data_IF_179341718114
#
_entry.id   IF_179341718114
#
_cell.length_a   1.000
_cell.length_b   1.000
_cell.length_c   1.000
_cell.angle_alpha   90.00
_cell.angle_beta   90.00
_cell.angle_gamma   90.00
#
_symmetry.space_group_name_H-M   'P 1'
#
loop_
_entity.id
_entity.type
_entity.pdbx_description
1 polymer ?
#
# COMPACT_ATOMS: atom_id res chain seq x y z
N UNK A 1 -9.24 -22.30 -16.76
CA UNK A 1 -8.50 -21.10 -17.26
C UNK A 1 -6.90 -21.54 -18.27
N UNK A 2 -7.27 -21.32 -19.26
CA UNK A 2 -5.71 -21.10 -20.39
C UNK A 2 -5.31 -19.62 -20.64
N UNK A 3 -4.33 -19.69 -19.99
CA UNK A 3 -3.13 -18.91 -20.91
C UNK A 3 -2.59 -19.09 -21.34
N UNK A 4 -1.94 -18.29 -22.57
CA UNK A 4 -1.29 -18.30 -23.93
C UNK A 4 0.02 -17.18 -23.52
N UNK A 5 1.51 -17.70 -23.05
CA UNK A 5 2.82 -16.67 -22.86
C UNK A 5 3.59 -16.98 -24.01
N UNK A 6 4.28 -16.22 -24.71
CA UNK A 6 5.37 -16.12 -25.43
C UNK A 6 6.76 -17.45 -24.85
N UNK A 7 7.70 -17.59 -26.08
CA UNK A 7 8.09 -18.76 -25.36
C UNK A 7 8.93 -17.96 -24.88
N UNK A 8 10.08 -16.96 -25.00
CA UNK A 8 10.79 -16.53 -24.33
C UNK A 8 10.14 -15.85 -22.97
N UNK A 9 9.19 -15.30 -22.14
CA UNK A 9 8.28 -15.36 -21.01
C UNK A 9 8.40 -16.40 -20.70
N UNK A 10 7.92 -17.60 -20.68
CA UNK A 10 8.31 -18.91 -20.72
C UNK A 10 9.58 -19.25 -20.00
N UNK A 11 10.44 -19.26 -20.80
CA UNK A 11 12.04 -19.37 -20.21
C UNK A 11 12.32 -18.51 -19.43
N UNK A 12 11.94 -17.54 -19.73
CA UNK A 12 12.35 -16.28 -18.10
C UNK A 12 11.35 -16.33 -16.79
N UNK A 13 10.62 -16.80 -16.84
CA UNK A 13 10.14 -17.31 -15.68
C UNK A 13 10.45 -18.75 -15.30
N UNK A 14 11.14 -19.54 -16.39
CA UNK A 14 11.79 -20.73 -15.74
C UNK A 14 13.17 -20.35 -14.99
N UNK A 15 14.42 -19.79 -16.04
CA UNK A 15 14.95 -19.14 -15.31
C UNK A 15 15.14 -18.63 -13.84
N UNK A 16 13.89 -17.61 -14.31
CA UNK A 16 14.32 -17.23 -12.23
C UNK A 16 13.19 -18.01 -11.35
N UNK A 17 12.27 -19.15 -11.78
CA UNK A 17 11.74 -19.51 -10.50
C UNK A 17 11.88 -21.11 -10.20
N UNK A 18 12.95 -21.23 -11.44
CA UNK A 18 13.17 -22.88 -11.57
C UNK A 18 12.04 -23.52 -11.95
N UNK A 19 12.68 -25.10 -12.88
CA UNK A 19 11.83 -25.73 -13.17
C UNK A 19 10.28 -26.06 -12.22
N UNK A 20 9.43 -25.76 -12.97
CA UNK A 20 8.34 -26.62 -12.54
C UNK A 20 7.29 -25.29 -11.35
N UNK A 21 7.73 -24.41 -11.20
CA UNK A 21 7.43 -23.38 -10.43
C UNK A 21 6.36 -22.16 -11.01
N UNK A 22 6.59 -22.24 -12.60
CA UNK A 22 5.72 -21.57 -13.02
C UNK A 22 4.44 -21.15 -12.70
N UNK A 23 3.22 -21.83 -12.56
CA UNK A 23 2.38 -21.82 -12.16
C UNK A 23 2.15 -20.86 -10.64
N UNK A 24 2.67 -20.77 -9.51
CA UNK A 24 3.25 -20.23 -8.53
C UNK A 24 3.55 -18.90 -8.85
N UNK A 25 4.88 -18.88 -9.86
CA UNK A 25 5.16 -17.63 -10.23
C UNK A 25 4.03 -16.64 -10.92
N UNK A 26 3.46 -17.16 -12.13
CA UNK A 26 1.98 -16.29 -12.46
C UNK A 26 1.09 -16.44 -11.20
N UNK A 27 0.75 -17.03 -10.13
CA UNK A 27 -0.12 -16.64 -9.16
C UNK A 27 0.07 -15.07 -8.67
N UNK A 28 1.88 -15.24 -8.27
CA UNK A 28 2.15 -14.23 -7.46
C UNK A 28 1.99 -13.12 -8.16
N UNK A 29 2.34 -12.94 -9.15
CA UNK A 29 2.75 -11.74 -10.47
C UNK A 29 1.12 -11.01 -10.44
N UNK A 30 0.11 -12.69 -11.09
CA UNK A 30 -1.15 -11.73 -11.03
C UNK A 30 -1.75 -11.07 -9.45
N UNK A 31 -1.74 -11.59 -8.48
CA UNK A 31 -2.13 -11.15 -7.34
C UNK A 31 -1.36 -9.46 -6.70
N UNK A 32 -0.29 -9.81 -7.22
CA UNK A 32 0.93 -8.59 -7.09
C UNK A 32 -0.24 -7.42 -7.98
N UNK A 33 -0.16 -7.45 -9.27
CA UNK A 33 -0.83 -6.59 -10.29
C UNK A 33 -2.00 -6.29 -10.09
N UNK A 34 -3.11 -7.42 -9.52
CA UNK A 34 -4.36 -7.12 -9.12
C UNK A 34 -4.14 -6.29 -8.10
N UNK A 35 -3.45 -5.99 -6.82
CA UNK A 35 -3.56 -5.52 -5.57
C UNK A 35 -3.08 -4.23 -6.38
N UNK A 36 -2.16 -4.02 -6.81
CA UNK A 36 -1.52 -2.75 -7.68
C UNK A 36 -2.36 -1.70 -8.47
N UNK A 37 -3.43 -2.12 -9.11
CA UNK A 37 -4.31 -2.06 -10.08
C UNK A 37 -5.95 -1.29 -8.92
N UNK A 38 -5.83 -2.30 -8.17
CA UNK A 38 -6.97 -1.86 -7.16
C UNK A 38 -6.66 -0.64 -5.99
N UNK A 39 -5.39 -0.94 -6.06
CA UNK A 39 -5.08 0.58 -5.29
C UNK A 39 -5.03 2.18 -6.38
N UNK A 40 -4.53 1.83 -7.46
CA UNK A 40 -4.89 2.44 -8.29
C UNK A 40 -6.17 3.15 -8.48
N UNK A 41 -7.07 2.89 -9.08
CA UNK A 41 -8.64 2.38 -8.86
C UNK A 41 -9.03 3.31 -7.58
N UNK A 42 -8.78 3.07 -6.59
CA UNK A 42 -8.81 3.51 -4.87
C UNK A 42 -8.93 4.98 -4.99
N UNK A 43 -7.89 5.33 -5.42
CA UNK A 43 -6.62 6.57 -5.52
C UNK A 43 -7.26 7.22 -6.61
N UNK A 44 -8.03 6.89 -7.53
CA UNK A 44 -9.00 7.86 -8.49
C UNK A 44 -10.01 8.03 -7.91
N UNK A 45 -10.65 6.96 -7.30
CA UNK A 45 -12.39 6.94 -7.07
C UNK A 45 -11.92 7.88 -5.84
N UNK A 46 -10.97 7.88 -5.20
CA UNK A 46 -11.09 8.95 -3.79
C UNK A 46 -10.08 10.52 -3.75
N UNK A 47 -9.89 10.24 -5.47
CA UNK A 47 -9.53 12.20 -5.91
C UNK A 47 -10.30 13.12 -5.42
N UNK A 48 -9.70 13.88 -4.55
CA UNK A 48 -10.43 15.32 -3.60
C UNK A 48 -11.23 14.82 -2.92
N UNK A 49 -10.99 13.56 -2.17
CA UNK A 49 -12.01 13.29 -0.72
C UNK A 49 -11.62 13.78 0.58
N UNK A 50 -10.11 14.51 0.60
CA UNK A 50 -9.55 15.02 1.43
C UNK A 50 -9.35 16.64 0.90
N UNK A 51 -9.92 17.34 1.51
CA UNK A 51 -10.13 18.95 1.34
C UNK A 51 -8.88 19.54 2.61
N UNK A 52 -8.57 20.56 1.45
CA UNK A 52 -6.99 20.80 2.20
C UNK A 52 -7.54 22.22 3.57
N UNK A 53 -8.55 22.52 3.18
CA UNK A 53 -9.24 23.17 3.79
C UNK A 53 -9.72 22.69 5.45
N UNK A 54 -10.46 21.79 5.17
CA UNK A 54 -10.57 20.64 6.27
C UNK A 54 -9.52 20.03 6.77
N UNK A 55 -7.94 20.20 6.34
CA UNK A 55 -7.17 19.82 7.11
C UNK A 55 -5.93 20.43 7.13
N UNK A 56 -6.20 21.73 7.28
CA UNK A 56 -5.21 22.48 7.28
C UNK A 56 -3.40 22.46 7.95
N UNK A 57 -3.55 21.29 9.21
CA UNK A 57 -2.35 20.41 9.86
C UNK A 57 -1.15 20.09 8.65
N UNK A 58 -2.09 19.52 7.31
CA UNK A 58 -2.12 18.50 6.03
C UNK A 58 -1.36 19.67 5.24
N UNK A 59 -0.89 20.92 5.40
CA UNK A 59 -0.81 21.44 4.22
C UNK A 59 1.10 21.69 3.78
N UNK A 60 1.49 21.63 5.32
CA UNK A 60 2.84 21.57 4.73
C UNK A 60 4.04 20.16 5.54
N UNK A 61 4.68 20.15 5.02
CA UNK A 61 5.72 19.20 5.92
C UNK A 61 5.58 19.15 7.22
N UNK A 62 6.06 20.28 7.96
CA UNK A 62 6.42 21.49 9.22
C UNK A 62 4.93 21.08 9.55
N UNK A 63 3.52 21.64 9.28
CA UNK A 63 2.51 21.13 9.86
C UNK A 63 1.94 19.95 10.51
N UNK A 64 2.36 19.07 9.29
CA UNK A 64 2.31 17.46 9.54
C UNK A 64 3.71 16.75 10.41
N UNK A 65 4.52 17.13 10.39
CA UNK A 65 5.17 17.05 11.82
C UNK A 65 4.88 17.43 12.68
N UNK A 66 4.48 18.73 13.11
CA UNK A 66 3.91 19.50 14.33
C UNK A 66 2.73 18.45 14.51
N UNK A 67 1.90 17.78 13.76
CA UNK A 67 0.56 17.58 13.90
C UNK A 67 0.65 15.76 14.90
N UNK A 68 1.20 15.02 13.78
CA UNK A 68 2.12 13.81 14.60
C UNK A 68 2.88 13.87 15.73
N UNK A 69 3.92 14.51 16.07
CA UNK A 69 4.36 15.21 16.95
C UNK A 69 3.07 15.26 18.39
N UNK A 70 2.31 15.86 17.97
CA UNK A 70 1.28 16.57 19.14
C UNK A 70 -0.17 15.12 19.39
N UNK A 71 -0.05 14.44 18.17
CA UNK A 71 -0.92 13.50 18.25
C UNK A 71 -0.57 12.41 18.95
N UNK A 72 0.80 11.56 18.80
CA UNK A 72 1.33 10.89 19.63
C UNK A 72 1.94 11.46 21.00
N UNK A 73 1.69 12.56 21.40
CA UNK A 73 1.81 12.90 22.93
C UNK A 73 0.78 12.79 23.64
N UNK A 74 -0.52 13.12 23.57
CA UNK A 74 -1.77 13.11 23.82
C UNK A 74 -2.36 11.10 23.86
N UNK A 75 -1.64 10.81 23.19
CA UNK A 75 -1.91 9.15 22.79
C UNK A 75 -1.12 8.61 24.19
N UNK A 76 0.58 8.93 23.97
CA UNK A 76 0.98 9.06 25.67
C UNK A 76 0.57 8.97 26.91
N UNK A 77 -0.17 10.50 27.00
CA UNK A 77 -0.78 11.16 27.84
C UNK A 77 -1.99 10.10 28.66
N UNK A 78 -2.76 10.11 27.24
CA UNK A 78 -4.03 8.72 27.13
C UNK A 78 -3.67 7.71 27.77
N UNK A 79 -2.45 6.64 27.59
CA UNK A 79 -2.08 5.53 27.75
C UNK A 79 -1.68 5.73 29.30
N UNK A 80 -0.89 6.33 29.63
CA UNK A 80 -0.58 6.88 31.18
C UNK A 80 -1.76 7.47 31.98
N UNK A 81 -2.55 7.82 31.55
CA UNK A 81 -3.48 8.10 32.69
C UNK A 81 -4.43 6.80 32.90
N UNK A 82 -4.35 5.56 31.90
CA UNK A 82 -5.49 4.52 31.66
C UNK A 82 -4.32 3.29 32.61
N UNK A 83 -2.97 3.84 32.87
CA UNK A 83 -1.77 2.85 34.11
C UNK A 83 -1.76 3.33 35.07
N UNK A 84 -2.41 4.46 35.28
CA UNK A 84 -2.42 4.88 37.06
C UNK A 84 -4.18 4.92 37.19
N UNK A 85 -4.83 4.73 36.69
CA UNK A 85 -6.06 4.02 37.47
C UNK A 85 -6.27 3.06 37.96
#
# INVERSE_FOLDING_TARGET
>A
MHVILPEDLVKAVDDLAGKGKRSRFVEEAVREKLRKENLLSALAETAGSLSAEDHPHWNTKEDVASWVRESRRQSDERLNRLHRG
#
